data_IF_766762804783
#
_entry.id   IF_766762804783
#
_cell.length_a   1.000
_cell.length_b   1.000
_cell.length_c   1.000
_cell.angle_alpha   90.00
_cell.angle_beta   90.00
_cell.angle_gamma   90.00
#
_symmetry.space_group_name_H-M   'P 1'
#
loop_
_entity.id
_entity.type
_entity.pdbx_description
1 polymer ?
#
# COMPACT_ATOMS: atom_id res chain seq x y z
N UNK A 1 30.30 -21.59 -0.57
CA UNK A 1 29.70 -20.21 -1.23
C UNK A 1 28.22 -20.37 -1.32
N UNK A 2 27.72 -19.47 -0.71
CA UNK A 2 26.14 -20.42 -1.13
C UNK A 2 25.25 -20.24 0.00
N UNK A 3 25.32 -20.26 1.16
CA UNK A 3 24.32 -19.81 2.29
C UNK A 3 24.01 -18.21 2.56
N UNK A 4 25.38 -17.70 1.90
CA UNK A 4 25.33 -15.93 2.36
C UNK A 4 24.47 -14.81 1.18
N UNK A 5 24.55 -15.39 -0.11
CA UNK A 5 23.88 -14.69 -1.55
C UNK A 5 22.66 -14.77 -1.41
N UNK A 6 22.11 -16.34 -1.22
CA UNK A 6 20.49 -16.53 -0.99
C UNK A 6 19.92 -15.61 -0.19
N UNK A 7 20.54 -15.90 1.19
CA UNK A 7 19.84 -14.86 2.38
C UNK A 7 19.92 -13.50 1.66
N UNK A 8 21.05 -12.77 1.58
CA UNK A 8 21.11 -11.54 1.08
C UNK A 8 20.02 -10.99 0.03
N UNK A 9 20.29 -12.25 -1.37
CA UNK A 9 19.04 -12.03 -2.48
C UNK A 9 17.67 -11.44 -1.59
N UNK A 10 17.21 -12.29 -0.91
CA UNK A 10 15.76 -12.75 -0.36
C UNK A 10 15.32 -11.33 0.56
N UNK A 11 16.38 -10.58 1.06
CA UNK A 11 16.42 -9.94 1.90
C UNK A 11 16.09 -8.30 0.89
N UNK A 12 16.84 -8.68 -0.01
CA UNK A 12 16.66 -7.48 -0.70
C UNK A 12 15.45 -7.10 -1.38
N UNK A 13 14.85 -8.30 -2.27
CA UNK A 13 13.50 -8.62 -2.56
C UNK A 13 12.53 -8.21 -1.63
N UNK A 14 12.66 -8.54 -0.29
CA UNK A 14 11.57 -7.96 0.59
C UNK A 14 11.72 -6.62 0.48
N UNK A 15 13.11 -5.71 0.51
CA UNK A 15 12.85 -4.57 0.91
C UNK A 15 12.72 -3.46 -0.29
N UNK A 16 12.92 -4.38 -1.56
CA UNK A 16 12.15 -3.65 -2.82
C UNK A 16 10.64 -4.04 -2.44
N UNK A 17 10.50 -4.91 -2.14
CA UNK A 17 8.75 -5.06 -2.14
C UNK A 17 8.37 -4.43 -1.33
N UNK A 18 9.08 -3.77 -0.18
CA UNK A 18 8.32 -3.57 1.31
C UNK A 18 8.42 -1.60 0.73
N UNK A 19 9.57 -1.26 -0.13
CA UNK A 19 9.07 -0.24 -0.69
C UNK A 19 8.06 0.23 -2.06
N UNK A 20 8.25 -0.71 -2.75
CA UNK A 20 7.26 -0.52 -3.79
C UNK A 20 5.77 -0.14 -3.14
N UNK A 21 5.44 -1.51 -2.14
CA UNK A 21 4.09 -1.22 -1.21
C UNK A 21 4.07 0.14 -0.64
N UNK A 22 5.01 0.98 -0.09
CA UNK A 22 4.91 2.12 0.85
C UNK A 22 4.52 2.96 -0.61
N UNK A 23 5.25 2.90 -1.47
CA UNK A 23 5.29 4.03 -2.97
C UNK A 23 3.20 4.10 -3.31
N UNK A 24 2.86 2.93 -3.19
CA UNK A 24 1.83 2.43 -3.90
C UNK A 24 0.71 2.80 -2.73
N UNK A 25 1.62 2.37 -1.36
CA UNK A 25 0.40 3.07 -0.31
C UNK A 25 -0.25 4.47 -0.77
N UNK A 26 0.86 5.23 -0.68
CA UNK A 26 1.36 6.69 -0.77
C UNK A 26 0.26 7.21 -1.91
N UNK A 27 0.27 6.48 -2.88
CA UNK A 27 -0.16 6.40 -4.36
C UNK A 27 -1.55 6.76 -3.89
N UNK A 28 -2.49 5.51 -3.06
CA UNK A 28 -3.44 5.31 -2.73
C UNK A 28 -4.29 6.25 -2.01
N UNK A 29 -3.55 6.86 -1.35
CA UNK A 29 -3.89 7.87 -0.30
C UNK A 29 -3.82 9.14 -0.69
N UNK A 30 -3.42 9.12 -1.92
CA UNK A 30 -3.73 10.52 -2.69
C UNK A 30 -4.99 10.23 -3.39
N UNK A 31 -5.29 9.37 -4.25
CA UNK A 31 -6.76 8.60 -5.02
C UNK A 31 -7.48 8.64 -4.12
N UNK A 32 -7.89 8.36 -2.61
CA UNK A 32 -8.57 7.52 -1.77
C UNK A 32 -8.44 8.92 -0.96
N UNK A 33 -8.19 9.95 -1.23
CA UNK A 33 -8.01 11.60 -0.46
C UNK A 33 -9.52 11.85 0.16
N UNK A 34 -10.67 12.01 -0.71
CA UNK A 34 -11.90 12.46 -0.21
C UNK A 34 -12.78 11.49 0.91
N UNK A 35 -12.38 9.80 1.09
CA UNK A 35 -12.95 8.66 1.42
C UNK A 35 -11.89 8.99 3.11
N UNK A 36 -10.64 9.33 2.90
CA UNK A 36 -9.44 9.71 4.24
C UNK A 36 -10.56 10.73 5.24
N UNK A 37 -10.10 11.38 4.19
CA UNK A 37 -11.03 13.29 4.29
C UNK A 37 -12.11 12.72 5.51
N UNK A 38 -13.51 12.16 4.94
CA UNK A 38 -14.43 12.02 5.79
C UNK A 38 -14.37 10.95 6.54
N UNK A 39 -13.67 10.10 6.68
CA UNK A 39 -12.88 9.38 7.89
C UNK A 39 -12.54 10.08 9.28
N UNK A 40 -11.62 10.77 8.20
CA UNK A 40 -10.90 11.63 9.56
C UNK A 40 -11.95 12.97 9.98
N UNK A 41 -12.36 13.40 9.50
CA UNK A 41 -13.87 14.31 10.14
C UNK A 41 -14.61 13.47 10.99
N UNK A 42 -14.70 12.33 11.04
CA UNK A 42 -15.67 11.33 11.93
C UNK A 42 -15.19 10.97 13.07
N UNK A 43 -13.52 10.71 12.69
CA UNK A 43 -12.55 10.18 13.97
C UNK A 43 -12.51 12.04 14.56
N UNK A 44 -12.55 12.93 14.44
CA UNK A 44 -12.29 14.15 15.22
C UNK A 44 -13.26 14.44 16.23
N UNK A 45 -12.30 14.22 17.45
CA UNK A 45 -13.07 14.37 18.82
C UNK A 45 -13.31 13.31 19.26
N UNK A 46 -13.03 12.01 18.55
CA UNK A 46 -13.17 10.85 18.81
C UNK A 46 -12.22 9.70 19.19
N UNK A 47 -11.69 9.30 20.27
CA UNK A 47 -10.45 8.63 21.08
C UNK A 47 -10.52 6.75 20.67
N UNK A 48 -11.71 6.73 21.53
CA UNK A 48 -12.05 5.20 21.97
C UNK A 48 -12.96 4.94 20.84
N UNK A 49 -14.14 5.86 20.77
CA UNK A 49 -15.98 5.55 19.69
C UNK A 49 -15.62 5.65 18.23
N UNK A 50 -14.11 5.88 17.78
CA UNK A 50 -14.02 5.99 16.41
C UNK A 50 -14.37 4.45 16.04
N UNK A 51 -13.69 3.53 16.12
CA UNK A 51 -13.83 1.93 15.86
C UNK A 51 -15.58 1.48 16.04
N UNK A 52 -16.61 2.16 16.56
CA UNK A 52 -17.59 1.51 15.71
C UNK A 52 -18.68 3.02 15.30
N UNK A 53 -18.20 4.27 15.75
CA UNK A 53 -18.94 5.21 15.12
C UNK A 53 -18.44 5.32 14.01
N UNK A 54 -17.43 5.07 13.24
CA UNK A 54 -17.29 5.80 11.66
C UNK A 54 -16.73 4.29 11.31
N UNK A 55 -17.13 3.49 11.72
CA UNK A 55 -17.36 1.95 11.37
C UNK A 55 -17.65 2.09 9.79
N UNK A 56 -18.32 2.48 9.28
CA UNK A 56 -18.79 2.85 7.77
C UNK A 56 -18.41 3.40 6.94
N UNK A 57 -17.36 4.89 7.38
CA UNK A 57 -16.62 5.34 6.37
C UNK A 57 -15.17 4.37 6.57
N UNK A 58 -14.41 3.80 7.78
CA UNK A 58 -13.44 3.15 7.75
C UNK A 58 -13.84 1.97 6.55
N UNK A 59 -14.79 0.99 6.64
CA UNK A 59 -14.85 0.08 5.61
C UNK A 59 -14.23 0.85 4.09
N UNK A 60 -15.33 1.97 3.69
CA UNK A 60 -15.26 3.10 2.35
C UNK A 60 -14.19 3.16 2.03
N UNK A 61 -13.10 3.61 3.10
CA UNK A 61 -11.51 3.70 3.10
C UNK A 61 -10.99 3.17 2.74
N UNK A 62 -11.19 1.42 3.49
CA UNK A 62 -10.20 0.40 3.60
C UNK A 62 -10.70 -0.29 2.34
N UNK A 63 -11.90 -0.12 1.32
CA UNK A 63 -12.39 -0.50 0.65
C UNK A 63 -11.55 -0.06 -0.89
N UNK A 64 -11.61 1.01 -0.99
CA UNK A 64 -10.95 2.36 -1.48
C UNK A 64 -8.96 1.92 -1.30
N UNK A 65 -8.71 1.89 -0.11
CA UNK A 65 -7.36 1.21 -0.26
C UNK A 65 -7.00 -0.16 -0.94
N UNK A 66 -8.09 -1.31 -0.09
CA UNK A 66 -7.61 -2.68 -0.76
C UNK A 66 -7.91 -2.71 -2.19
N UNK A 67 -8.41 -1.36 -3.23
CA UNK A 67 -8.20 -1.28 -4.63
C UNK A 67 -6.61 -1.40 -5.31
N UNK A 68 -6.14 -0.74 -4.70
CA UNK A 68 -4.60 -0.47 -5.15
C UNK A 68 -3.66 -1.08 -4.22
N UNK A 69 -3.94 -1.47 -2.92
CA UNK A 69 -2.88 -2.42 -2.42
C UNK A 69 -3.03 -4.25 -2.51
N UNK A 70 -3.81 -4.06 -3.43
CA UNK A 70 -3.87 -5.59 -4.04
C UNK A 70 -2.80 -6.52 -3.95
N UNK A 71 -2.50 -7.68 -4.09
CA UNK A 71 -1.63 -8.47 -4.25
C UNK A 71 -1.68 -8.87 -6.00
N UNK A 72 -3.09 -8.82 -6.65
CA UNK A 72 -3.08 -8.48 -7.63
C UNK A 72 -2.17 -7.45 -8.90
N UNK A 73 -3.05 -6.68 -8.15
CA UNK A 73 -2.18 -4.60 -8.06
C UNK A 73 -0.43 -4.35 -8.08
N UNK A 74 -0.32 -5.39 -7.11
CA UNK A 74 1.02 -5.28 -6.51
C UNK A 74 2.19 -6.15 -7.99
N UNK A 75 1.76 -7.01 -8.06
CA UNK A 75 2.36 -8.29 -8.96
C UNK A 75 2.47 -6.99 -10.61
N UNK A 76 1.22 -6.53 -11.01
CA UNK A 76 1.26 -5.89 -12.00
C UNK A 76 1.73 -4.64 -11.77
N UNK A 77 2.47 -4.30 -10.75
CA UNK A 77 3.17 -2.91 -10.85
C UNK A 77 4.74 -3.31 -10.71
N UNK A 78 4.96 -4.26 -10.30
CA UNK A 78 6.53 -5.04 -10.08
C UNK A 78 6.98 -5.29 -11.60
N UNK A 79 5.62 -6.64 -12.39
CA UNK A 79 6.05 -6.26 -13.73
C UNK A 79 6.25 -5.19 -14.48
N UNK A 80 5.32 -4.26 -14.52
CA UNK A 80 5.91 -2.64 -14.83
C UNK A 80 7.11 -1.63 -14.35
N UNK A 81 7.65 -2.45 -13.13
CA UNK A 81 8.64 -1.67 -12.60
C UNK A 81 10.13 -2.75 -13.41
N UNK A 82 9.84 -3.85 -13.40
CA UNK A 82 10.79 -4.64 -14.66
C UNK A 82 10.76 -3.99 -15.91
N UNK A 83 9.70 -3.92 -16.54
CA UNK A 83 9.62 -3.51 -17.55
C UNK A 83 10.31 -2.29 -18.23
N UNK A 84 9.75 -1.10 -17.33
CA UNK A 84 10.58 0.12 -17.01
C UNK A 84 12.27 -0.18 -16.73
N UNK A 85 12.40 -0.55 -15.67
CA UNK A 85 13.90 -0.86 -15.08
C UNK A 85 14.78 -1.47 -16.98
N UNK A 86 14.15 -2.58 -17.56
CA UNK A 86 14.53 -3.08 -19.20
C UNK A 86 14.59 -1.63 -20.31
N UNK A 87 13.25 -0.98 -20.06
CA UNK A 87 13.49 0.00 -20.93
C UNK A 87 14.45 1.34 -20.99
N UNK A 88 14.91 1.65 -19.94
CA UNK A 88 16.20 2.38 -19.21
C UNK A 88 17.61 1.98 -19.89
N UNK A 89 17.62 0.60 -20.30
CA UNK A 89 18.75 -0.35 -20.21
C UNK A 89 18.98 0.32 -21.85
#
# INVERSE_FOLDING_TARGET
MGIREDAAQSRMKKKVEEALRSKMKAQALKECDPLVAKFAECAKGRLFSVVWACRAQSKETNACLHRYTNDEAFEKYKKQYEEQALQKL
#
